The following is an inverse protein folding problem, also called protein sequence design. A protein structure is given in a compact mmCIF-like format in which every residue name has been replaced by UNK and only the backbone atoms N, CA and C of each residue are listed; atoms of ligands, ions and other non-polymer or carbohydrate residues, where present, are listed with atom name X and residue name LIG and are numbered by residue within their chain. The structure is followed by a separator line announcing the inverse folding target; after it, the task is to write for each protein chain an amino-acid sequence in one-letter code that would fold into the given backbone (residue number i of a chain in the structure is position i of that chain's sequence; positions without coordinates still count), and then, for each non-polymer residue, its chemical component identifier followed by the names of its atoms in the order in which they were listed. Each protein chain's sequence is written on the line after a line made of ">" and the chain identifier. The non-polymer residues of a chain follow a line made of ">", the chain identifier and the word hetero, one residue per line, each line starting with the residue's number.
data_IF_887217546414
#
_entry.id   IF_887217546414
#
_cell.length_a   1.000
_cell.length_b   1.000
_cell.length_c   1.000
_cell.angle_alpha   90.00
_cell.angle_beta   90.00
_cell.angle_gamma   90.00
#
_symmetry.space_group_name_H-M   'P 1'
#
loop_
_entity.id
_entity.type
_entity.pdbx_description
1 polymer ?
#
# COMPACT_ATOMS: atom_id res chain seq x y z
N UNK A 1 -11.76 3.85 58.95
CA UNK A 1 -12.99 3.74 57.88
C UNK A 1 -13.02 4.83 56.72
N UNK A 2 -13.73 5.99 57.28
CA UNK A 2 -14.20 7.37 56.30
C UNK A 2 -12.81 7.46 54.94
N UNK A 3 -11.28 7.51 55.81
CA UNK A 3 -10.17 7.64 55.13
C UNK A 3 -9.61 7.05 54.01
N UNK A 4 -9.90 5.54 53.92
CA UNK A 4 -9.89 4.44 53.20
C UNK A 4 -10.90 4.08 51.68
N UNK A 5 -12.52 5.17 52.54
CA UNK A 5 -13.14 4.86 51.77
C UNK A 5 -13.06 6.38 50.32
N UNK A 6 -12.72 7.75 50.49
CA UNK A 6 -11.99 8.65 49.80
C UNK A 6 -11.11 8.50 48.99
N UNK A 7 -9.75 7.71 50.03
CA UNK A 7 -8.60 6.95 49.02
C UNK A 7 -8.93 6.72 47.86
N UNK A 8 -9.90 5.22 47.90
CA UNK A 8 -10.91 4.56 46.46
C UNK A 8 -11.35 5.18 45.99
N UNK A 9 -11.92 6.23 46.40
CA UNK A 9 -13.18 7.25 45.10
C UNK A 9 -11.93 7.85 44.38
N UNK A 10 -11.10 8.56 45.01
CA UNK A 10 -10.38 9.59 44.08
C UNK A 10 -9.37 8.00 43.21
N UNK A 11 -8.92 7.46 43.84
CA UNK A 11 -8.29 6.42 42.40
C UNK A 11 -9.31 6.02 41.66
N UNK A 12 -10.68 6.02 41.46
CA UNK A 12 -11.47 5.14 40.88
C UNK A 12 -12.02 6.40 39.83
N UNK A 13 -11.70 8.15 40.17
CA UNK A 13 -11.75 8.89 39.64
C UNK A 13 -10.51 8.80 38.67
N UNK A 14 -9.46 8.85 39.02
CA UNK A 14 -7.98 8.81 38.40
C UNK A 14 -8.15 8.08 37.19
N UNK A 15 -8.58 6.91 37.57
CA UNK A 15 -9.10 5.79 36.51
C UNK A 15 -9.38 5.89 35.64
N UNK A 16 -10.72 6.28 36.08
CA UNK A 16 -11.86 6.58 35.16
C UNK A 16 -11.26 8.15 34.06
N UNK A 17 -10.81 8.98 33.85
CA UNK A 17 -9.67 10.34 33.85
C UNK A 17 -8.82 9.52 32.67
N UNK A 18 -8.00 8.45 32.93
CA UNK A 18 -7.10 7.61 32.62
C UNK A 18 -7.63 6.68 31.08
N UNK A 19 -8.88 6.35 31.30
CA UNK A 19 -9.76 5.76 30.80
C UNK A 19 -10.83 6.24 29.16
N UNK A 20 -11.12 7.43 30.05
CA UNK A 20 -11.63 8.27 28.95
C UNK A 20 -10.76 9.30 27.91
N UNK A 21 -9.41 9.52 28.66
CA UNK A 21 -8.16 9.64 28.00
C UNK A 21 -7.48 8.93 26.87
N UNK A 22 -7.57 7.73 27.13
CA UNK A 22 -6.97 6.77 26.67
C UNK A 22 -7.95 6.50 25.33
N UNK A 23 -9.58 6.02 25.58
CA UNK A 23 -10.08 5.90 24.59
C UNK A 23 -10.65 7.05 23.53
N UNK A 24 -9.86 8.17 24.18
CA UNK A 24 -10.48 9.67 22.72
C UNK A 24 -8.84 9.88 21.92
N UNK A 25 -7.75 8.70 22.51
CA UNK A 25 -6.33 8.83 21.51
C UNK A 25 -6.30 7.67 20.97
N UNK A 26 -7.23 6.54 21.15
CA UNK A 26 -7.61 5.09 20.32
C UNK A 26 -8.52 6.06 19.09
N UNK A 27 -9.75 6.48 19.64
CA UNK A 27 -10.44 6.99 18.14
C UNK A 27 -9.62 7.86 17.06
N UNK A 28 -9.48 8.69 18.01
CA UNK A 28 -8.56 9.48 17.12
C UNK A 28 -7.69 8.87 16.30
N UNK A 29 -6.48 8.43 16.64
CA UNK A 29 -5.65 7.40 15.88
C UNK A 29 -6.50 6.58 14.72
N UNK A 30 -7.32 5.78 15.69
CA UNK A 30 -7.89 4.74 14.75
C UNK A 30 -8.61 5.65 13.66
N UNK A 31 -9.73 6.67 13.35
CA UNK A 31 -9.85 7.36 12.42
C UNK A 31 -8.92 7.75 11.21
N UNK A 32 -7.56 8.50 12.03
CA UNK A 32 -6.83 8.61 11.08
C UNK A 32 -6.15 7.79 10.26
N UNK A 33 -6.03 6.42 10.83
CA UNK A 33 -5.40 5.37 10.15
C UNK A 33 -6.55 4.69 9.26
N UNK A 34 -7.79 4.87 9.11
CA UNK A 34 -8.88 4.82 8.48
C UNK A 34 -9.16 5.56 7.69
N UNK A 35 -8.96 6.98 7.39
CA UNK A 35 -8.74 7.21 6.47
C UNK A 35 -7.29 7.10 5.47
N UNK A 36 -6.45 7.43 5.79
CA UNK A 36 -5.33 7.28 5.42
C UNK A 36 -4.93 5.62 4.61
N UNK A 37 -5.91 4.71 5.35
CA UNK A 37 -5.88 3.24 4.56
C UNK A 37 -6.58 4.08 3.18
N UNK A 38 -7.52 4.20 3.36
CA UNK A 38 -9.03 4.48 2.21
C UNK A 38 -8.41 4.97 1.77
N UNK A 39 -7.68 6.60 1.60
CA UNK A 39 -6.31 7.26 0.69
C UNK A 39 -5.63 6.66 -0.21
N UNK A 40 -4.76 5.65 0.42
CA UNK A 40 -3.97 4.38 -0.04
C UNK A 40 -4.98 3.37 -0.81
N UNK A 41 -5.70 2.64 -0.80
CA UNK A 41 -6.76 2.26 -1.24
C UNK A 41 -7.53 2.50 -2.95
N UNK A 42 -7.52 3.87 -2.89
CA UNK A 42 -8.92 4.44 -3.83
C UNK A 42 -7.32 4.92 -4.72
N UNK A 43 -6.36 5.47 -3.96
CA UNK A 43 -5.18 5.57 -5.01
C UNK A 43 -4.20 4.18 -5.58
N UNK A 44 -4.51 3.08 -5.23
CA UNK A 44 -3.81 1.88 -5.78
C UNK A 44 -4.79 1.34 -6.39
N UNK A 45 -5.81 1.52 -6.59
CA UNK A 45 -6.98 0.98 -7.30
C UNK A 45 -6.66 1.73 -8.49
N UNK A 46 -6.76 3.24 -8.47
CA UNK A 46 -6.78 4.45 -9.93
C UNK A 46 -5.21 3.87 -10.18
N UNK A 47 -4.40 3.63 -9.50
CA UNK A 47 -3.19 2.96 -10.87
C UNK A 47 -3.22 2.02 -11.37
N UNK A 48 -3.95 0.89 -10.81
CA UNK A 48 -4.46 -0.24 -11.10
C UNK A 48 -4.92 -0.28 -11.95
N UNK A 49 -6.41 0.45 -12.54
CA UNK A 49 -7.09 0.15 -13.43
C UNK A 49 -6.72 1.66 -14.79
N UNK A 50 -5.92 2.38 -14.36
CA UNK A 50 -5.09 3.35 -15.48
C UNK A 50 -4.13 2.21 -16.35
N UNK A 51 -3.09 1.81 -15.14
CA UNK A 51 -1.98 0.98 -15.95
C UNK A 51 -2.42 -0.19 -16.91
N UNK A 52 -3.50 -0.80 -16.22
CA UNK A 52 -4.46 -2.08 -16.69
C UNK A 52 -5.01 -2.19 -18.22
N UNK A 53 -5.43 -0.86 -18.20
CA UNK A 53 -6.70 -0.25 -19.71
C UNK A 53 -5.14 0.91 -20.10
N UNK A 54 -4.12 1.08 -19.91
CA UNK A 54 -3.31 1.94 -20.84
C UNK A 54 -2.98 1.56 -22.11
N UNK A 55 -3.71 1.98 -23.29
CA UNK A 55 -4.05 1.64 -24.44
C UNK A 55 -3.11 1.54 -25.27
N UNK A 56 -2.30 2.28 -25.33
CA UNK A 56 -0.57 2.66 -26.53
C UNK A 56 0.51 2.08 -26.27
N UNK A 57 0.80 1.29 -24.74
CA UNK A 57 1.97 1.28 -24.50
C UNK A 57 2.21 0.33 -23.13
N UNK A 58 3.31 0.48 -22.57
CA UNK A 58 3.26 -0.31 -20.97
C UNK A 58 4.22 0.32 -19.95
N UNK A 59 3.49 0.61 -18.82
CA UNK A 59 3.97 0.94 -17.72
C UNK A 59 5.02 0.31 -17.08
N UNK A 60 6.24 0.68 -17.04
CA UNK A 60 7.46 -0.50 -16.31
C UNK A 60 8.23 -0.05 -14.90
N UNK A 61 7.69 -0.22 -13.80
CA UNK A 61 8.30 0.23 -12.77
C UNK A 61 9.24 -1.06 -12.06
N UNK A 62 10.21 0.31 -11.84
CA UNK A 62 11.85 -0.49 -11.12
C UNK A 62 11.90 0.02 -10.05
N UNK A 63 12.58 -1.14 -9.08
CA UNK A 63 13.12 -0.90 -7.87
C UNK A 63 14.57 -0.05 -8.32
N UNK A 64 14.86 0.30 -6.46
CA UNK A 64 16.38 1.16 -6.86
C UNK A 64 17.50 0.73 -7.51
N UNK A 65 17.59 -0.81 -7.58
CA UNK A 65 18.31 -1.78 -8.32
C UNK A 65 18.47 -1.66 -9.58
N UNK A 66 17.30 -1.03 -10.43
CA UNK A 66 17.03 -1.20 -11.99
C UNK A 66 16.33 -2.74 -11.93
N UNK A 67 16.10 -3.20 -11.05
CA UNK A 67 15.17 -4.47 -11.69
C UNK A 67 13.78 -4.47 -11.85
N UNK A 68 13.29 -4.94 -12.54
CA UNK A 68 11.49 -4.48 -13.08
C UNK A 68 10.85 -5.11 -11.74
N UNK A 69 10.11 -4.33 -10.93
CA UNK A 69 8.72 -4.77 -10.52
C UNK A 69 7.72 -4.90 -10.78
N UNK A 70 7.03 -4.27 -12.03
CA UNK A 70 6.02 -4.02 -12.62
C UNK A 70 5.78 -4.16 -14.13
N UNK A 71 5.12 -4.69 -14.72
CA UNK A 71 4.71 -4.83 -16.14
C UNK A 71 3.56 -4.26 -16.37
N UNK A 72 3.02 -3.77 -16.71
CA UNK A 72 1.07 -3.13 -17.29
C UNK A 72 1.09 -2.17 -18.19
N UNK A 73 -0.24 -2.27 -18.77
CA UNK A 73 -0.79 -1.55 -20.59
C UNK A 73 -1.07 -2.79 -21.14
N UNK A 74 -1.73 -2.66 -22.22
CA UNK A 74 -2.14 -2.97 -22.89
C UNK A 74 -0.97 -2.63 -24.23
N UNK A 75 -0.46 -2.04 -24.37
CA UNK A 75 0.75 -2.56 -25.38
C UNK A 75 1.73 -3.63 -25.72
N UNK A 76 1.61 -4.35 -24.29
CA UNK A 76 2.26 -6.29 -24.19
C UNK A 76 1.53 -6.85 -25.25
N UNK A 77 0.16 -6.60 -24.79
CA UNK A 77 -0.54 -7.85 -25.82
C UNK A 77 -0.15 -8.16 -26.91
N UNK A 78 -0.02 -6.59 -27.72
CA UNK A 78 0.32 -6.33 -29.07
C UNK A 78 1.41 -6.75 -29.45
N UNK A 79 2.51 -6.92 -28.39
CA UNK A 79 3.90 -7.46 -28.94
C UNK A 79 4.21 -8.90 -28.27
N UNK A 80 2.72 -9.45 -28.17
CA UNK A 80 3.06 -10.98 -27.45
C UNK A 80 4.18 -11.49 -26.67
N UNK A 81 4.48 -10.43 -25.51
CA UNK A 81 5.48 -10.73 -24.90
C UNK A 81 4.54 -11.11 -23.74
N UNK A 82 4.78 -11.99 -23.04
CA UNK A 82 5.07 -12.83 -21.25
C UNK A 82 5.49 -11.71 -20.35
N UNK A 83 4.36 -10.86 -19.68
CA UNK A 83 4.69 -10.45 -18.57
C UNK A 83 5.65 -10.74 -17.58
N UNK A 84 5.53 -12.27 -17.23
CA UNK A 84 5.75 -12.88 -16.03
C UNK A 84 7.39 -13.32 -16.27
N UNK A 85 7.79 -13.32 -17.59
CA UNK A 85 9.70 -13.15 -18.33
C UNK A 85 10.23 -12.32 -17.70
N UNK A 86 9.41 -10.96 -17.81
CA UNK A 86 10.16 -9.59 -17.30
C UNK A 86 10.09 -9.21 -16.11
N UNK A 87 9.22 -9.90 -14.88
CA UNK A 87 9.88 -9.07 -13.62
C UNK A 87 10.75 -9.92 -13.07
N UNK A 88 11.67 -9.10 -11.89
CA UNK A 88 12.78 -9.24 -11.74
C UNK A 88 13.98 -9.07 -12.40
N UNK A 89 13.98 -8.80 -13.63
CA UNK A 89 14.70 -8.50 -14.55
C UNK A 89 15.62 -7.09 -14.93
N UNK A 90 16.65 -6.40 -15.40
CA UNK A 90 17.39 -5.66 -15.62
C UNK A 90 16.84 -5.09 -17.34
N UNK A 91 17.12 -4.20 -17.53
CA UNK A 91 16.88 -3.21 -18.73
C UNK A 91 17.78 -4.01 -19.60
N UNK A 92 19.17 -4.44 -19.11
CA UNK A 92 20.09 -5.20 -19.84
C UNK A 92 19.39 -6.43 -20.37
N UNK A 93 18.86 -6.66 -19.72
CA UNK A 93 18.71 -8.59 -19.45
C UNK A 93 17.24 -8.50 -20.40
N UNK A 94 16.12 -7.37 -19.94
CA UNK A 94 15.30 -7.71 -21.09
C UNK A 94 15.13 -7.19 -22.72
N UNK A 95 16.92 -6.55 -22.85
CA UNK A 95 17.07 -5.94 -24.09
C UNK A 95 17.76 -7.08 -25.16
N UNK A 96 18.11 -8.27 -24.56
CA UNK A 96 18.26 -9.63 -25.05
C UNK A 96 17.39 -10.19 -25.89
N UNK A 97 18.56 -10.46 -27.12
CA UNK A 97 17.76 -10.96 -28.61
C UNK A 97 16.75 -12.48 -28.07
N UNK A 98 16.70 -12.91 -27.25
CA UNK A 98 16.75 -13.92 -26.66
C UNK A 98 14.44 -14.15 -26.14
N UNK A 99 14.43 -12.65 -25.82
CA UNK A 99 13.07 -12.10 -25.21
C UNK A 99 12.19 -11.08 -26.12
N UNK A 100 12.93 -10.96 -27.26
CA UNK A 100 12.53 -10.34 -28.24
C UNK A 100 12.45 -11.52 -30.02
N UNK A 101 12.28 -12.78 -29.78
CA UNK A 101 11.64 -13.64 -30.84
C UNK A 101 10.12 -13.55 -31.55
N UNK A 102 10.40 -12.76 -32.54
CA UNK A 102 9.46 -12.45 -33.37
C UNK A 102 8.95 -13.88 -33.67
N UNK A 103 7.35 -14.37 -34.08
CA UNK A 103 7.11 -15.57 -34.41
C UNK A 103 6.41 -14.99 -35.77
#
# INVERSE_FOLDING_TARGET
>A
MKLQNDELRQREEELNRYRHHLEGLVAERTEKLTTAHRQLQETERLYRTFAENFPNGGILLFNQDLRLLLVEGRGWTELNVDKEILEGKTIQEISSPEIHRPH
#
